data_IF_254791603213
#
_entry.id   IF_254791603213
#
_cell.length_a   1.000
_cell.length_b   1.000
_cell.length_c   1.000
_cell.angle_alpha   90.00
_cell.angle_beta   90.00
_cell.angle_gamma   90.00
#
_symmetry.space_group_name_H-M   'P 1'
#
loop_
_entity.id
_entity.type
_entity.pdbx_description
1 polymer ?
#
# COMPACT_ATOMS: atom_id res chain seq x y z
N UNK A 1 -14.59 10.77 9.88
CA UNK A 1 -14.38 11.42 8.90
C UNK A 1 -13.67 11.56 8.36
N UNK A 2 -13.43 10.99 7.56
CA UNK A 2 -12.45 10.27 6.44
C UNK A 2 -12.40 10.45 5.35
N UNK A 3 -11.61 11.89 4.67
CA UNK A 3 -11.43 12.18 3.15
C UNK A 3 -10.64 11.34 2.45
N UNK A 4 -11.08 10.45 1.15
CA UNK A 4 -10.04 9.77 0.90
C UNK A 4 -9.60 10.40 -0.55
N UNK A 5 -8.77 10.20 -0.73
CA UNK A 5 -8.04 11.17 -2.31
C UNK A 5 -7.80 9.77 -3.34
N UNK A 6 -8.49 9.61 -4.32
CA UNK A 6 -7.99 8.42 -5.41
C UNK A 6 -6.86 9.14 -6.57
N UNK A 7 -6.04 8.27 -6.25
CA UNK A 7 -4.53 8.49 -7.61
C UNK A 7 -4.42 7.12 -8.40
N UNK A 8 -5.23 7.48 -9.65
CA UNK A 8 -4.92 6.02 -10.34
C UNK A 8 -6.07 6.39 -11.61
N UNK A 9 -5.81 4.96 -12.27
CA UNK A 9 -6.89 4.89 -13.20
C UNK A 9 -8.33 4.26 -12.71
N UNK A 10 -9.56 4.64 -13.46
CA UNK A 10 -10.81 4.76 -13.28
C UNK A 10 -11.11 3.07 -13.03
N UNK A 11 -12.24 2.81 -12.56
CA UNK A 11 -12.58 1.28 -12.39
C UNK A 11 -13.43 0.85 -13.38
N UNK A 12 -12.80 0.08 -14.27
CA UNK A 12 -13.78 -0.41 -15.62
C UNK A 12 -14.01 -1.52 -15.72
N UNK A 13 -15.15 -1.80 -15.88
CA UNK A 13 -15.61 -3.30 -15.16
C UNK A 13 -16.16 -4.42 -16.68
N UNK A 14 -15.17 -4.53 -17.34
CA UNK A 14 -14.97 -4.97 -18.60
C UNK A 14 -14.00 -6.77 -18.14
N UNK A 15 -14.80 -7.51 -18.50
CA UNK A 15 -14.39 -9.14 -18.24
C UNK A 15 -13.52 -9.62 -19.51
N UNK A 16 -13.23 -9.03 -20.50
CA UNK A 16 -12.33 -9.03 -21.60
C UNK A 16 -11.55 -8.18 -21.42
N UNK A 17 -10.74 -7.43 -20.67
CA UNK A 17 -9.77 -6.29 -20.87
C UNK A 17 -8.73 -7.12 -20.72
N UNK A 18 -7.26 -6.68 -22.00
CA UNK A 18 -6.25 -8.36 -21.81
C UNK A 18 -5.31 -7.80 -20.63
N UNK A 19 -5.48 -9.19 -19.92
CA UNK A 19 -4.17 -8.83 -18.54
C UNK A 19 -3.82 -7.58 -18.50
N UNK A 20 -4.98 -6.98 -18.02
CA UNK A 20 -4.40 -5.14 -17.52
C UNK A 20 -3.73 -5.94 -16.36
N UNK A 21 -2.08 -5.44 -16.07
CA UNK A 21 -1.38 -5.72 -14.94
C UNK A 21 -2.40 -5.87 -13.70
N UNK A 22 -2.69 -7.02 -13.00
CA UNK A 22 -3.42 -6.96 -12.25
C UNK A 22 -3.21 -5.61 -10.89
N UNK A 23 -4.10 -4.62 -11.27
CA UNK A 23 -4.67 -3.29 -10.12
C UNK A 23 -3.82 -3.91 -9.06
N UNK A 24 -3.05 -3.36 -8.05
CA UNK A 24 -2.94 -3.94 -6.48
C UNK A 24 -3.18 -2.19 -5.88
N UNK A 25 -4.25 -2.36 -5.14
CA UNK A 25 -4.73 -1.86 -4.09
C UNK A 25 -3.88 -1.68 -3.27
N UNK A 26 -3.42 -0.56 -2.68
CA UNK A 26 -2.45 -0.41 -1.77
C UNK A 26 -3.21 0.70 -0.64
N UNK A 27 -3.63 0.63 0.61
CA UNK A 27 -3.75 1.42 1.32
C UNK A 27 -2.90 1.94 2.69
N UNK A 28 -2.56 3.01 2.95
CA UNK A 28 -1.08 2.89 3.95
C UNK A 28 -1.80 4.18 4.83
N UNK A 29 -1.19 3.85 6.12
CA UNK A 29 -1.43 5.24 6.44
C UNK A 29 -0.45 5.56 7.72
N UNK A 30 -0.45 6.86 7.81
CA UNK A 30 0.68 7.56 8.97
C UNK A 30 0.64 7.02 10.80
N UNK A 31 -0.42 6.61 11.06
CA UNK A 31 -1.08 6.64 12.54
C UNK A 31 -1.38 5.10 12.39
N UNK A 32 -1.43 5.02 13.98
CA UNK A 32 -1.72 3.35 14.22
C UNK A 32 -2.11 3.38 16.51
N UNK A 33 -3.36 3.20 16.76
CA UNK A 33 -3.99 3.24 17.57
C UNK A 33 -4.03 1.65 17.83
N UNK A 34 -3.47 1.24 18.77
CA UNK A 34 -3.87 -0.24 19.09
C UNK A 34 -3.77 -1.20 17.95
N UNK A 35 -4.99 -1.95 18.00
CA UNK A 35 -4.10 -2.61 16.50
C UNK A 35 -5.23 -1.98 14.84
N UNK A 36 -5.83 -1.01 15.57
CA UNK A 36 -6.12 -0.40 14.11
C UNK A 36 -5.13 0.53 13.63
N UNK A 37 -5.36 0.48 12.21
CA UNK A 37 -4.43 1.96 11.18
C UNK A 37 -5.32 2.87 11.30
N UNK A 38 -4.63 3.90 11.00
CA UNK A 38 -5.54 5.16 11.05
C UNK A 38 -4.38 6.27 10.98
N UNK A 39 -5.18 7.79 11.25
CA UNK A 39 -4.72 8.96 10.83
C UNK A 39 -5.22 9.51 9.35
N UNK A 40 -3.96 10.22 8.81
CA UNK A 40 -3.96 10.51 7.36
C UNK A 40 -3.73 9.04 6.19
N UNK A 41 -4.51 8.29 5.84
CA UNK A 41 -4.33 7.32 5.00
C UNK A 41 -4.62 7.63 3.65
N UNK A 42 -4.00 6.97 2.47
CA UNK A 42 -3.81 7.21 1.32
C UNK A 42 -4.22 5.69 0.32
N UNK A 43 -5.39 5.95 -0.56
CA UNK A 43 -5.26 4.28 -0.96
C UNK A 43 -5.04 4.51 -3.07
N UNK A 44 -3.87 3.58 -2.88
CA UNK A 44 -3.80 4.10 -4.77
C UNK A 44 -4.31 2.38 -4.96
N UNK A 45 -4.87 2.14 -6.45
CA UNK A 45 -5.07 1.47 -7.03
C UNK A 45 -4.75 2.00 -8.20
N UNK A 46 -3.47 0.49 -8.76
CA UNK A 46 -3.03 0.80 -10.13
C UNK A 46 -1.99 -0.11 -9.99
N UNK A 47 -1.46 -0.35 -11.33
CA UNK A 47 -0.20 -1.45 -11.76
C UNK A 47 1.06 -1.29 -11.13
N UNK A 48 2.20 -1.44 -11.54
CA UNK A 48 3.46 -1.32 -10.63
C UNK A 48 3.85 -0.27 -11.03
N UNK A 49 4.32 0.38 -9.86
CA UNK A 49 4.98 1.86 -9.62
C UNK A 49 5.85 1.79 -8.10
N UNK A 50 6.49 2.91 -8.07
CA UNK A 50 6.92 3.35 -6.51
C UNK A 50 6.43 4.35 -6.25
N UNK A 51 5.94 3.92 -4.88
CA UNK A 51 5.16 4.68 -4.65
C UNK A 51 5.38 6.00 -3.26
N UNK A 52 6.12 7.32 -3.17
CA UNK A 52 6.32 7.39 -2.17
C UNK A 52 5.50 7.66 -0.92
N UNK A 53 5.73 7.23 -0.15
CA UNK A 53 4.72 7.11 1.41
C UNK A 53 5.41 7.74 2.57
N UNK A 54 6.39 9.25 2.67
CA UNK A 54 7.55 9.09 3.86
C UNK A 54 6.10 9.08 5.19
N UNK A 55 6.70 8.24 6.29
CA UNK A 55 5.92 8.39 7.30
C UNK A 55 4.91 7.05 7.72
N UNK A 56 4.72 6.08 6.74
CA UNK A 56 3.59 5.25 6.42
C UNK A 56 4.19 4.46 7.67
N UNK A 57 3.22 3.90 8.74
CA UNK A 57 3.46 3.17 9.89
C UNK A 57 2.24 1.90 9.70
N UNK A 58 1.55 2.02 9.02
CA UNK A 58 0.72 0.64 8.96
C UNK A 58 0.25 0.84 7.30
N UNK A 59 0.41 -0.57 6.34
CA UNK A 59 -0.17 -0.62 5.07
C UNK A 59 -1.15 -2.15 4.96
N UNK A 60 -1.79 -2.60 4.34
CA UNK A 60 -2.98 -3.46 3.68
C UNK A 60 -2.62 -3.37 1.98
N UNK A 61 -2.64 -4.74 1.77
CA UNK A 61 -2.71 -4.60 -0.07
C UNK A 61 -3.18 -6.13 -0.54
N UNK A 62 -3.82 -5.58 -1.65
CA UNK A 62 -4.71 -6.48 -2.42
C UNK A 62 -3.41 -7.83 -3.12
N UNK A 63 -2.58 -6.97 -3.41
CA UNK A 63 -1.21 -8.42 -3.60
C UNK A 63 0.27 -7.76 -2.71
N UNK A 64 0.85 -8.98 -2.77
CA UNK A 64 2.20 -8.56 -1.97
C UNK A 64 3.16 -7.62 -2.52
N UNK A 65 3.15 -6.46 -1.78
CA UNK A 65 3.93 -5.29 -1.97
C UNK A 65 5.34 -5.67 -1.44
N UNK A 66 6.37 -4.44 -1.77
CA UNK A 66 7.32 -4.34 -0.55
C UNK A 66 7.06 -3.09 -0.17
N UNK A 67 7.84 -2.88 0.97
CA UNK A 67 7.63 -1.61 2.12
C UNK A 67 9.09 -1.45 2.15
N UNK A 68 10.09 -0.31 1.61
CA UNK A 68 11.11 -0.19 2.43
C UNK A 68 10.97 1.27 2.94
N UNK A 69 12.25 1.53 3.87
CA UNK A 69 12.84 2.33 4.65
C UNK A 69 13.24 3.40 4.00
N UNK A 70 13.76 3.86 2.86
CA UNK A 70 14.14 4.90 2.44
C UNK A 70 12.54 5.22 1.02
N UNK A 71 12.80 6.87 0.39
CA UNK A 71 12.00 7.46 -0.42
C UNK A 71 13.04 6.65 -1.53
N UNK A 72 11.96 6.44 -2.91
CA UNK A 72 12.71 6.10 -4.32
C UNK A 72 12.28 4.48 -4.22
N UNK A 73 12.24 3.81 -3.75
CA UNK A 73 11.97 2.53 -3.40
C UNK A 73 13.37 2.06 -3.33
N UNK A 74 14.12 2.65 -2.33
CA UNK A 74 15.29 2.02 -2.20
C UNK A 74 15.50 1.58 -0.80
N UNK A 75 16.76 0.95 -0.29
CA UNK A 75 17.26 0.80 1.21
C UNK A 75 17.18 -0.30 1.72
N UNK A 76 16.70 -1.00 2.53
CA UNK A 76 16.38 -1.77 3.23
C UNK A 76 14.72 -2.32 3.01
N UNK A 77 13.68 -3.01 2.32
CA UNK A 77 13.10 -3.49 1.93
C UNK A 77 12.34 -4.58 2.40
N UNK A 78 11.18 -4.43 3.15
CA UNK A 78 10.34 -6.13 3.20
C UNK A 78 9.48 -5.64 2.48
N UNK A 79 8.79 -7.42 2.69
CA UNK A 79 7.32 -7.53 1.79
C UNK A 79 6.37 -7.62 2.26
N UNK A 80 5.26 -7.55 2.15
CA UNK A 80 4.04 -7.50 2.96
C UNK A 80 3.75 -8.84 3.51
N UNK A 81 4.17 -9.81 2.70
CA UNK A 81 3.76 -11.46 2.97
C UNK A 81 4.21 -11.81 4.39
N UNK A 82 5.40 -11.06 4.42
CA UNK A 82 6.44 -11.18 5.61
C UNK A 82 5.98 -9.99 6.94
N UNK A 83 5.09 -9.83 7.01
CA UNK A 83 4.23 -8.91 7.84
C UNK A 83 5.07 -9.53 9.18
N UNK A 84 5.47 -9.19 10.22
CA UNK A 84 5.87 -9.30 11.32
C UNK A 84 4.83 -9.37 12.53
N UNK A 85 4.13 -7.87 12.20
CA UNK A 85 2.62 -7.51 13.10
C UNK A 85 1.39 -6.96 12.59
N UNK A 86 0.90 -7.96 12.46
CA UNK A 86 -0.78 -7.35 11.88
C UNK A 86 -1.57 -6.97 13.18
N UNK A 87 -2.47 -6.00 11.91
CA UNK A 87 -3.37 -5.09 12.69
C UNK A 87 -4.84 -5.91 12.20
N UNK A 88 -5.42 -5.11 12.44
CA UNK A 88 -7.07 -5.37 12.21
C UNK A 88 -7.47 -4.67 10.74
N UNK A 89 -8.36 -5.42 10.17
CA UNK A 89 -8.76 -5.22 8.66
C UNK A 89 -7.49 -5.81 7.71
N UNK A 90 -6.89 -6.61 8.50
CA UNK A 90 -5.47 -7.20 7.10
C UNK A 90 -4.52 -6.51 6.93
N UNK A 91 -4.42 -5.39 7.74
CA UNK A 91 -2.78 -4.10 7.93
C UNK A 91 -2.45 -4.51 8.52
N UNK A 92 -0.86 -4.50 8.31
CA UNK A 92 0.65 -4.84 8.68
C UNK A 92 0.87 -3.38 9.36
N UNK A 93 1.51 -3.71 10.59
CA UNK A 93 2.50 -2.67 11.32
C UNK A 93 4.02 -2.69 10.43
N UNK A 94 4.01 -1.28 9.86
CA UNK A 94 5.24 -0.74 9.19
C UNK A 94 5.37 0.51 9.10
N UNK A 95 6.06 0.38 10.34
CA UNK A 95 6.67 1.92 10.55
C UNK A 95 8.11 2.27 10.55
N UNK A 96 7.76 3.46 9.57
CA UNK A 96 9.26 3.77 9.31
C UNK A 96 9.29 4.05 7.74
N UNK A 97 7.72 3.20 6.91
CA UNK A 97 7.96 2.95 5.64
C UNK A 97 8.25 4.24 5.16
N UNK A 98 9.00 4.33 3.78
CA UNK A 98 9.10 5.66 3.23
C UNK A 98 8.86 5.45 1.71
N UNK A 99 8.82 4.09 1.30
CA UNK A 99 8.39 4.02 0.10
C UNK A 99 7.82 2.40 -0.04
N UNK A 100 6.88 2.51 -0.66
CA UNK A 100 6.32 1.28 -1.36
C UNK A 100 6.58 0.93 -2.82
N UNK A 101 6.66 -0.42 -2.72
CA UNK A 101 6.83 -1.35 -4.37
C UNK A 101 5.73 -1.66 -4.84
N UNK A 102 5.14 -1.52 -5.63
CA UNK A 102 4.25 -2.09 -6.25
C UNK A 102 4.80 -2.77 -7.45
N UNK A 103 4.26 -3.95 -7.37
CA UNK A 103 4.90 -4.81 -8.59
C UNK A 103 3.68 -5.33 -9.83
N UNK A 104 4.17 -5.18 -11.19
CA UNK A 104 3.20 -6.00 -11.65
C UNK A 104 3.09 -7.22 -11.44
N UNK A 105 2.00 -7.62 -10.52
CA UNK A 105 1.40 -9.48 -10.90
C UNK A 105 1.16 -9.76 -12.01
#
# INVERSE_FOLDING_TARGET
DAELTFVGAPINLNPLAPRAAQNTMVTYCNKRANNVCGGSCTVYNGGAACLNTPGTNCLAATNNVAFCDRGGCGGTCNQLSSCGTRLDNGFCYTPGTNSIVVSSA
#
